data_IF_800641445441
#
_entry.id   IF_800641445441
#
_cell.length_a   1.000
_cell.length_b   1.000
_cell.length_c   1.000
_cell.angle_alpha   90.00
_cell.angle_beta   90.00
_cell.angle_gamma   90.00
#
_symmetry.space_group_name_H-M   'P 1'
#
loop_
_entity.id
_entity.type
_entity.pdbx_description
1 polymer ?
#
# COMPACT_ATOMS: atom_id res chain seq x y z
N UNK A 1 10.13 13.86 12.96
CA UNK A 1 11.04 12.93 14.09
C UNK A 1 10.31 12.23 14.55
N UNK A 2 9.96 10.76 13.82
CA UNK A 2 9.44 9.28 14.44
C UNK A 2 10.37 8.75 14.67
N UNK A 3 10.41 7.91 15.64
CA UNK A 3 10.95 6.66 15.99
C UNK A 3 10.23 5.32 16.86
N UNK A 4 10.72 4.23 16.59
CA UNK A 4 10.12 3.51 17.09
C UNK A 4 10.78 2.56 17.77
N UNK A 5 11.30 1.95 19.25
CA UNK A 5 12.23 1.31 19.79
C UNK A 5 11.50 0.02 20.56
N UNK A 6 11.65 -1.26 20.24
CA UNK A 6 11.14 -2.35 21.13
C UNK A 6 12.44 -2.86 22.10
N UNK A 7 12.07 -2.83 23.63
CA UNK A 7 13.08 -2.93 24.92
C UNK A 7 14.59 -2.33 24.02
N UNK A 8 15.26 -2.70 23.78
CA UNK A 8 16.78 -2.32 23.22
C UNK A 8 16.91 -2.43 21.87
N UNK A 9 16.08 -2.29 20.98
CA UNK A 9 16.34 -2.74 19.54
C UNK A 9 15.66 -1.37 18.93
N UNK A 10 16.25 -0.04 18.46
CA UNK A 10 15.54 0.31 17.48
C UNK A 10 15.17 0.17 16.29
N UNK A 11 14.04 -0.16 15.73
CA UNK A 11 13.31 -0.35 14.54
C UNK A 11 13.51 0.77 13.94
N UNK A 12 12.78 1.83 13.96
CA UNK A 12 13.26 3.28 13.20
C UNK A 12 14.08 4.17 14.08
N UNK A 13 14.20 5.19 13.25
CA UNK A 13 15.18 5.78 14.19
C UNK A 13 15.24 7.25 13.13
N UNK A 14 14.60 8.37 14.12
CA UNK A 14 14.29 9.52 13.79
C UNK A 14 13.89 9.59 12.03
N UNK A 15 12.65 9.01 11.58
CA UNK A 15 12.41 9.44 10.49
C UNK A 15 11.62 11.01 10.06
N UNK A 16 11.81 10.88 9.01
CA UNK A 16 11.76 12.45 8.51
C UNK A 16 10.92 11.93 6.78
N UNK A 17 9.58 11.98 7.35
CA UNK A 17 9.03 12.02 5.59
C UNK A 17 7.81 12.79 5.47
N UNK A 18 7.70 13.65 4.23
CA UNK A 18 6.69 14.07 3.83
C UNK A 18 5.96 13.41 2.62
N UNK A 19 4.72 13.63 2.92
CA UNK A 19 3.62 12.90 1.12
C UNK A 19 3.22 13.80 1.35
N UNK A 20 2.59 14.00 0.00
CA UNK A 20 2.25 15.09 -0.74
C UNK A 20 1.01 14.75 -1.02
N UNK A 21 -0.36 15.24 -0.86
CA UNK A 21 -1.80 14.81 -1.55
C UNK A 21 -1.57 14.33 -2.99
N UNK A 22 -2.06 12.80 -3.32
CA UNK A 22 -2.20 11.90 -4.36
C UNK A 22 -0.58 12.04 -4.93
N UNK A 23 0.14 12.02 -4.19
CA UNK A 23 1.70 11.05 -3.84
C UNK A 23 1.54 9.86 -4.19
N UNK A 24 2.19 9.24 -4.97
CA UNK A 24 2.66 7.73 -5.21
C UNK A 24 3.49 7.73 -5.10
N UNK A 25 4.37 7.45 -2.99
CA UNK A 25 5.40 7.47 -2.06
C UNK A 25 5.64 6.09 -2.16
N UNK A 26 6.70 5.46 -2.98
CA UNK A 26 7.59 4.34 -2.56
C UNK A 26 8.43 3.90 -1.06
N UNK A 27 8.77 3.06 -0.63
CA UNK A 27 9.20 3.02 0.23
C UNK A 27 9.94 1.60 0.08
N UNK A 28 11.27 1.71 -0.41
CA UNK A 28 12.22 0.60 -0.73
C UNK A 28 12.98 0.16 0.05
N UNK A 29 14.04 -0.69 0.01
CA UNK A 29 14.88 -1.25 1.08
C UNK A 29 14.42 -2.38 1.74
N UNK A 30 15.58 -3.02 2.19
CA UNK A 30 15.91 -4.52 2.51
C UNK A 30 15.08 -5.25 3.75
N UNK A 31 14.99 -6.45 3.59
CA UNK A 31 14.00 -6.56 4.15
C UNK A 31 14.03 -6.28 6.50
N UNK A 32 13.54 -6.11 7.14
CA UNK A 32 14.08 -6.01 8.32
C UNK A 32 14.02 -4.15 8.35
N UNK A 33 14.05 -3.28 7.20
CA UNK A 33 14.63 -2.20 7.23
C UNK A 33 13.64 -0.89 7.82
N UNK A 34 12.27 -1.69 8.34
CA UNK A 34 10.92 -0.47 9.02
C UNK A 34 10.07 -0.24 7.60
N UNK A 35 9.91 -1.08 6.86
CA UNK A 35 8.74 -0.36 5.67
C UNK A 35 7.63 -0.62 6.58
N UNK A 36 7.17 -2.19 6.57
CA UNK A 36 6.25 -2.76 7.30
C UNK A 36 5.56 -2.14 8.60
N UNK A 37 6.47 -1.80 9.54
CA UNK A 37 6.75 -0.87 10.60
C UNK A 37 6.27 0.50 10.27
N UNK A 38 6.45 1.24 9.29
CA UNK A 38 5.84 2.59 8.93
C UNK A 38 4.39 2.71 8.57
N UNK A 39 3.85 1.32 7.77
CA UNK A 39 2.62 1.63 7.17
C UNK A 39 1.45 0.85 8.59
N UNK A 40 2.27 0.62 9.26
CA UNK A 40 1.58 -0.02 10.77
C UNK A 40 1.36 1.61 11.76
N UNK A 41 2.31 1.96 11.69
CA UNK A 41 2.18 3.00 12.27
C UNK A 41 1.19 3.99 12.19
N UNK A 42 1.38 4.38 10.41
CA UNK A 42 0.37 5.00 9.85
C UNK A 42 -1.14 4.61 9.83
N UNK A 43 -1.35 3.90 9.95
CA UNK A 43 -2.46 2.82 10.45
C UNK A 43 -3.08 2.83 11.72
N UNK A 44 -2.08 3.35 12.56
CA UNK A 44 -2.41 2.98 13.94
C UNK A 44 -2.29 1.94 14.99
N UNK A 45 -1.88 0.43 14.00
CA UNK A 45 -2.04 -0.41 14.28
C UNK A 45 -0.63 -0.44 15.28
N UNK A 46 0.47 0.43 15.59
CA UNK A 46 1.57 0.58 16.05
C UNK A 46 1.83 1.85 16.32
N UNK A 47 1.86 2.39 17.77
CA UNK A 47 2.39 3.75 18.50
C UNK A 47 3.81 3.94 17.44
N UNK A 48 4.34 5.02 17.75
CA UNK A 48 5.88 5.10 17.48
C UNK A 48 6.00 5.61 19.35
N UNK A 49 7.23 5.30 19.94
CA UNK A 49 8.04 5.76 21.11
C UNK A 49 8.34 6.44 21.04
N UNK A 50 8.58 7.61 19.87
CA UNK A 50 8.86 8.95 20.22
C UNK A 50 8.32 9.50 18.35
N UNK A 51 8.18 10.89 18.42
CA UNK A 51 7.77 11.85 17.70
C UNK A 51 6.58 11.66 17.41
N UNK A 52 5.77 12.21 16.05
CA UNK A 52 4.44 12.39 15.60
C UNK A 52 4.30 12.17 14.31
N UNK A 53 2.85 11.66 13.93
CA UNK A 53 2.33 11.43 12.09
C UNK A 53 1.33 12.35 12.19
N UNK A 54 1.28 13.21 11.09
CA UNK A 54 0.32 13.80 10.84
C UNK A 54 -0.54 13.40 9.41
N UNK A 55 -1.61 13.65 9.27
CA UNK A 55 -2.46 13.49 7.95
C UNK A 55 -3.27 14.71 8.12
N UNK A 56 -3.08 15.87 6.86
CA UNK A 56 -4.45 16.65 7.10
C UNK A 56 -3.90 17.70 8.09
N UNK A 57 -2.71 17.72 8.38
CA UNK A 57 -2.03 19.14 9.14
C UNK A 57 -2.78 18.62 10.99
N UNK A 58 -3.69 17.27 11.31
CA UNK A 58 -3.71 16.89 12.54
C UNK A 58 -2.66 15.52 12.72
N UNK A 59 -2.72 15.48 14.11
CA UNK A 59 -1.65 14.27 14.27
C UNK A 59 -2.99 13.16 14.52
N UNK A 60 -2.21 12.03 13.78
CA UNK A 60 -2.81 10.65 14.03
C UNK A 60 -3.83 9.98 14.89
N UNK A 61 -2.91 10.44 16.21
CA UNK A 61 -3.29 10.05 17.31
C UNK A 61 -4.42 10.53 17.95
N UNK A 62 -5.08 11.89 17.20
CA UNK A 62 -6.07 12.76 17.95
C UNK A 62 -7.23 12.33 16.76
N UNK A 63 -6.96 11.56 15.93
CA UNK A 63 -8.37 11.09 15.36
C UNK A 63 -9.09 10.00 16.03
N UNK A 64 -10.02 9.72 15.39
CA UNK A 64 -10.90 8.34 15.78
C UNK A 64 -10.00 7.36 15.33
N UNK A 65 -10.04 6.44 16.29
CA UNK A 65 -8.98 5.10 15.51
C UNK A 65 -9.77 4.52 14.71
N UNK A 66 -11.32 4.45 14.86
CA UNK A 66 -12.50 3.95 13.83
C UNK A 66 -12.81 4.06 12.76
N UNK A 67 -12.38 5.86 12.67
CA UNK A 67 -12.70 6.48 11.49
C UNK A 67 -11.53 6.41 10.82
N UNK A 68 -10.26 6.61 11.37
CA UNK A 68 -9.02 7.11 10.72
C UNK A 68 -8.90 6.00 9.74
N UNK A 69 -8.86 4.30 10.46
CA UNK A 69 -8.94 2.87 9.81
C UNK A 69 -10.05 3.11 8.53
N UNK A 70 -11.11 3.23 8.92
CA UNK A 70 -12.18 3.44 7.65
C UNK A 70 -11.82 4.19 6.61
N UNK A 71 -10.89 5.34 7.25
CA UNK A 71 -10.85 6.13 6.20
C UNK A 71 -9.64 5.77 5.17
N UNK A 72 -8.78 4.99 5.62
CA UNK A 72 -7.88 4.43 5.27
C UNK A 72 -7.77 2.73 4.22
N UNK A 73 -7.38 2.97 3.22
CA UNK A 73 -7.35 1.55 2.24
C UNK A 73 -5.86 0.77 2.90
N UNK A 74 -6.50 -0.66 3.37
CA UNK A 74 -4.75 -1.45 3.27
C UNK A 74 -4.94 -3.05 2.50
N UNK A 75 -3.60 -2.70 1.41
CA UNK A 75 -3.34 -4.05 0.99
C UNK A 75 -2.42 -4.84 1.93
N UNK A 76 -2.69 -5.94 2.35
CA UNK A 76 -1.68 -6.30 3.02
C UNK A 76 -0.93 -7.59 2.12
N UNK A 77 -0.14 -8.08 2.42
CA UNK A 77 1.41 -8.99 1.78
C UNK A 77 0.80 -9.92 1.59
N UNK A 78 -0.04 -10.70 2.64
CA UNK A 78 -0.82 -11.42 2.76
C UNK A 78 -2.25 -11.53 2.31
N UNK A 79 -2.82 -12.00 1.12
CA UNK A 79 -3.93 -11.86 0.66
C UNK A 79 -5.19 -12.14 2.14
N UNK A 80 -5.49 -11.52 3.19
CA UNK A 80 -6.28 -11.44 3.76
C UNK A 80 -8.26 -11.15 3.17
N UNK A 81 -8.77 -12.40 2.49
CA UNK A 81 -9.53 -12.41 2.03
C UNK A 81 -10.51 -13.12 3.48
N UNK A 82 -11.48 -13.14 3.38
CA UNK A 82 -12.06 -13.77 4.73
C UNK A 82 -12.66 -15.11 3.51
N UNK A 83 -12.56 -16.10 4.40
CA UNK A 83 -12.30 -17.39 3.09
C UNK A 83 -13.74 -17.92 3.13
N UNK A 84 -14.78 -17.41 4.42
CA UNK A 84 -16.36 -17.75 4.12
C UNK A 84 -16.95 -16.57 3.83
N UNK A 85 -16.82 -15.47 3.48
CA UNK A 85 -17.44 -14.76 2.48
C UNK A 85 -17.27 -14.72 1.42
N UNK A 86 -17.81 -14.34 0.33
CA UNK A 86 -17.79 -14.33 -1.36
C UNK A 86 -17.05 -13.32 -1.31
N UNK A 87 -16.71 -12.84 -3.01
CA UNK A 87 -16.02 -12.02 -3.21
C UNK A 87 -16.80 -10.62 -2.90
N UNK A 88 -18.31 -10.13 -3.51
CA UNK A 88 -19.11 -9.16 -2.81
C UNK A 88 -19.14 -9.14 -1.67
N UNK A 89 -19.49 -10.16 -1.04
CA UNK A 89 -18.99 -9.86 0.49
C UNK A 89 -18.26 -9.80 1.10
N UNK A 90 -16.89 -9.83 0.75
CA UNK A 90 -15.51 -9.36 1.01
C UNK A 90 -15.39 -7.88 0.61
N UNK A 91 -15.89 -7.32 -0.40
CA UNK A 91 -15.27 -6.01 -0.43
C UNK A 91 -16.73 -5.00 -0.41
N UNK A 92 -17.37 -5.57 -0.06
CA UNK A 92 -18.53 -4.60 0.87
C UNK A 92 -18.14 -4.50 2.58
N UNK A 93 -17.20 -5.18 2.74
CA UNK A 93 -17.51 -5.01 4.84
C UNK A 93 -16.98 -3.42 4.77
N UNK A 94 -16.27 -2.71 4.46
CA UNK A 94 -15.66 -1.37 4.79
C UNK A 94 -17.40 -0.49 4.18
N UNK A 95 -17.68 -0.45 3.04
CA UNK A 95 -18.67 0.33 2.84
C UNK A 95 -20.02 0.07 4.09
N UNK A 96 -19.82 -1.27 4.26
CA UNK A 96 -20.74 -1.68 5.46
C UNK A 96 -21.05 -1.35 6.64
N UNK A 97 -19.47 -0.93 6.81
CA UNK A 97 -19.44 -0.32 8.18
C UNK A 97 -19.15 1.09 8.13
N UNK A 98 -19.05 1.77 7.10
CA UNK A 98 -19.50 2.78 6.84
C UNK A 98 -20.54 3.51 7.07
N UNK A 99 -21.63 2.66 6.87
CA UNK A 99 -23.46 2.76 6.92
C UNK A 99 -23.83 2.96 5.44
N UNK A 100 -22.70 2.59 3.84
CA UNK A 100 -23.80 2.61 3.05
C UNK A 100 -24.88 1.90 2.83
N UNK A 101 -25.35 2.51 1.71
CA UNK A 101 -26.76 1.51 1.63
C UNK A 101 -26.12 0.99 0.41
N UNK A 102 -27.04 -0.45 0.78
CA UNK A 102 -27.04 -1.82 -0.18
C UNK A 102 -26.93 -1.35 -1.74
N UNK A 103 -27.91 -0.77 -2.47
CA UNK A 103 -28.06 -0.63 -3.91
C UNK A 103 -26.27 0.18 -3.79
N UNK A 104 -25.65 1.09 -3.52
CA UNK A 104 -24.68 1.54 -3.73
C UNK A 104 -23.50 0.98 -3.89
N UNK A 105 -23.61 0.09 -2.55
CA UNK A 105 -22.15 -0.89 -3.09
C UNK A 105 -22.63 -2.17 -3.68
N UNK A 106 -23.77 -2.59 -3.80
CA UNK A 106 -23.61 -3.29 -5.07
C UNK A 106 -23.05 -2.66 -6.30
N UNK A 107 -23.93 -1.38 -6.87
CA UNK A 107 -23.44 -1.06 -7.71
C UNK A 107 -21.87 -0.25 -7.97
N UNK A 108 -21.12 0.06 -6.74
CA UNK A 108 -19.44 0.50 -6.84
C UNK A 108 -18.70 -1.05 -6.90
N UNK A 109 -19.21 -2.10 -6.07
CA UNK A 109 -18.98 -3.68 -6.10
C UNK A 109 -19.07 -3.85 -7.96
N UNK A 110 -19.68 -3.94 -8.37
CA UNK A 110 -19.76 -4.11 -9.84
C UNK A 110 -18.71 -3.55 -11.07
N UNK A 111 -19.20 -1.69 -10.65
CA UNK A 111 -18.30 -0.96 -11.47
C UNK A 111 -16.31 -1.30 -11.13
N UNK A 112 -16.32 -1.59 -9.93
CA UNK A 112 -15.00 -1.90 -9.35
C UNK A 112 -13.92 -3.74 -10.21
N UNK A 113 -15.55 -4.19 -10.01
CA UNK A 113 -15.06 -5.63 -10.29
C UNK A 113 -14.77 -5.79 -12.07
N UNK A 114 -15.48 -5.08 -12.45
CA UNK A 114 -15.64 -4.86 -14.06
C UNK A 114 -14.20 -4.09 -14.21
N UNK A 115 -13.50 -3.10 -13.66
CA UNK A 115 -12.18 -2.37 -14.03
C UNK A 115 -10.99 -3.32 -13.57
N UNK A 116 -11.29 -4.22 -12.68
CA UNK A 116 -10.10 -4.90 -12.46
C UNK A 116 -9.83 -6.19 -13.34
N UNK A 117 -10.98 -6.37 -14.25
CA UNK A 117 -11.05 -7.63 -15.51
C UNK A 117 -11.50 -8.99 -14.48
N UNK A 118 -12.23 -8.32 -13.52
CA UNK A 118 -13.10 -9.56 -13.21
C UNK A 118 -14.81 -9.16 -12.85
N UNK A 119 -15.54 -10.03 -14.01
CA UNK A 119 -16.40 -9.47 -14.34
C UNK A 119 -17.62 -9.81 -12.94
N UNK A 120 -18.16 -9.22 -12.78
CA UNK A 120 -19.16 -9.65 -11.54
C UNK A 120 -20.31 -10.49 -11.54
N UNK A 121 -21.05 -10.85 -12.67
CA UNK A 121 -21.58 -12.15 -12.95
C UNK A 121 -20.85 -13.68 -12.94
N UNK A 122 -19.76 -13.09 -13.05
CA UNK A 122 -18.72 -14.72 -12.72
C UNK A 122 -18.13 -15.17 -11.55
N UNK A 123 -17.77 -13.58 -10.89
CA UNK A 123 -16.76 -13.51 -9.91
C UNK A 123 -17.59 -13.19 -8.60
N UNK A 124 -18.55 -13.09 -8.29
CA UNK A 124 -18.95 -11.64 -7.25
C UNK A 124 -19.85 -13.05 -6.08
N UNK A 125 -19.83 -14.38 -6.52
CA UNK A 125 -20.72 -15.12 -5.74
C UNK A 125 -19.69 -16.21 -5.31
N UNK A 126 -18.44 -16.02 -5.57
CA UNK A 126 -17.28 -17.12 -5.43
C UNK A 126 -16.68 -16.62 -4.58
N UNK A 127 -15.84 -17.57 -4.06
CA UNK A 127 -14.67 -18.06 -2.64
C UNK A 127 -13.41 -17.42 -2.46
N UNK A 128 -13.17 -17.21 -1.92
CA UNK A 128 -11.62 -16.82 -2.05
C UNK A 128 -11.04 -18.24 -2.74
N UNK A 129 -11.22 -19.68 -2.36
CA UNK A 129 -10.72 -20.79 -2.81
C UNK A 129 -10.49 -21.05 -3.82
N UNK A 130 -11.95 -21.00 -4.67
CA UNK A 130 -12.35 -20.74 -5.97
C UNK A 130 -11.39 -19.59 -7.21
N UNK A 131 -10.41 -19.09 -6.86
CA UNK A 131 -9.91 -18.03 -7.08
C UNK A 131 -8.21 -18.46 -7.67
N UNK A 132 -7.42 -18.27 -8.58
CA UNK A 132 -6.09 -17.73 -8.41
C UNK A 132 -5.36 -16.64 -7.51
N UNK A 133 -4.19 -16.60 -7.28
CA UNK A 133 -3.70 -15.46 -6.17
C UNK A 133 -3.60 -14.41 -7.16
N UNK A 134 -3.71 -14.46 -8.32
CA UNK A 134 -3.76 -12.77 -9.15
C UNK A 134 -5.02 -12.55 -9.06
N UNK A 135 -6.51 -13.22 -9.14
CA UNK A 135 -7.28 -12.44 -8.66
C UNK A 135 -8.03 -12.37 -7.13
N UNK A 136 -7.06 -13.27 -6.26
CA UNK A 136 -7.53 -12.96 -4.78
C UNK A 136 -6.83 -11.34 -4.71
N UNK A 137 -5.58 -10.88 -5.39
CA UNK A 137 -5.03 -10.11 -4.67
C UNK A 137 -5.95 -8.77 -5.35
N UNK A 138 -6.41 -8.90 -7.10
CA UNK A 138 -7.80 -8.01 -7.37
C UNK A 138 -8.58 -7.79 -6.47
N UNK A 139 -9.25 -8.19 -6.02
CA UNK A 139 -10.27 -8.47 -4.84
C UNK A 139 -9.45 -7.56 -3.75
N UNK A 140 -8.21 -8.22 -3.22
CA UNK A 140 -8.10 -7.28 -2.23
C UNK A 140 -7.61 -5.87 -2.41
N UNK A 141 -7.33 -5.63 -3.33
CA UNK A 141 -7.08 -4.26 -4.27
C UNK A 141 -8.53 -3.35 -3.95
N UNK A 142 -9.81 -4.32 -4.65
CA UNK A 142 -10.70 -3.73 -5.02
C UNK A 142 -11.30 -3.37 -3.60
N UNK A 143 -11.34 -3.89 -2.64
CA UNK A 143 -11.71 -3.93 -0.95
C UNK A 143 -11.17 -3.17 -0.26
N UNK A 144 -10.14 -2.25 -0.91
CA UNK A 144 -9.02 -1.51 -0.12
C UNK A 144 -9.52 -0.31 -0.62
N UNK A 145 -9.87 -0.14 -1.76
CA UNK A 145 -10.24 1.16 -2.35
C UNK A 145 -11.68 1.43 -2.49
N UNK A 146 -12.83 0.26 -2.45
CA UNK A 146 -14.07 0.34 -2.77
C UNK A 146 -14.61 1.93 -1.96
N UNK A 147 -14.36 2.16 -0.73
CA UNK A 147 -14.81 3.18 0.06
C UNK A 147 -14.31 4.12 0.00
N UNK A 148 -13.53 4.83 -1.01
CA UNK A 148 -12.98 6.10 -1.78
C UNK A 148 -12.13 6.35 -0.86
N UNK A 149 -10.90 5.38 -0.04
CA UNK A 149 -10.35 6.36 0.57
C UNK A 149 -9.48 7.35 0.39
N UNK A 150 -8.90 8.48 1.06
CA UNK A 150 -7.65 9.78 0.34
C UNK A 150 -6.03 8.91 0.69
N UNK A 151 -6.22 7.85 1.60
CA UNK A 151 -4.84 7.10 1.75
C UNK A 151 -5.16 5.82 1.09
N UNK A 152 -4.05 4.69 0.36
CA UNK A 152 -3.89 3.65 0.02
C UNK A 152 -2.47 3.13 0.58
N UNK A 153 -2.43 2.22 1.50
CA UNK A 153 -1.28 1.52 2.05
C UNK A 153 -1.17 0.58 1.35
N UNK A 154 -0.09 0.07 1.36
CA UNK A 154 0.34 -1.35 0.02
C UNK A 154 1.54 -1.65 0.78
N UNK A 155 1.68 -2.85 1.23
CA UNK A 155 2.63 -3.64 1.72
C UNK A 155 2.85 -5.43 1.00
N UNK A 156 3.80 -4.96 0.44
CA UNK A 156 4.48 -6.09 -0.30
C UNK A 156 3.47 -6.49 -1.54
N UNK A 157 2.35 -6.29 -1.93
CA UNK A 157 1.10 -6.26 -2.53
C UNK A 157 1.76 -7.60 -3.63
N UNK A 158 2.70 -7.29 -4.54
CA UNK A 158 2.85 -8.18 -5.78
C UNK A 158 3.89 -9.28 -5.03
N UNK A 159 4.45 -9.81 -3.89
CA UNK A 159 5.83 -9.99 -3.91
C UNK A 159 5.19 -11.60 -3.93
N UNK A 160 4.36 -12.56 -3.93
CA UNK A 160 4.11 -13.84 -4.04
C UNK A 160 3.31 -13.95 -5.78
N UNK A 161 3.81 -13.44 -6.24
CA UNK A 161 2.59 -13.47 -8.21
C UNK A 161 4.13 -13.83 -8.86
N UNK A 162 3.79 -14.61 -9.77
CA UNK A 162 3.76 -15.12 -11.07
C UNK A 162 4.86 -13.71 -11.65
N UNK A 163 5.55 -13.35 -12.63
CA UNK A 163 5.96 -12.12 -13.35
C UNK A 163 4.78 -11.63 -14.23
N UNK A 164 3.86 -12.03 -15.06
CA UNK A 164 2.65 -11.70 -15.94
C UNK A 164 1.86 -10.99 -14.96
N UNK A 165 1.23 -12.29 -14.12
CA UNK A 165 0.48 -11.57 -12.91
C UNK A 165 0.82 -9.80 -12.45
N UNK A 166 2.22 -10.50 -11.81
CA UNK A 166 2.90 -8.95 -11.49
C UNK A 166 2.61 -7.56 -12.31
N UNK A 167 3.18 -7.65 -13.49
CA UNK A 167 3.28 -6.64 -14.84
C UNK A 167 1.89 -5.74 -14.72
N UNK A 168 0.85 -6.45 -14.84
CA UNK A 168 -0.80 -6.52 -14.92
C UNK A 168 -0.99 -5.79 -13.98
N UNK A 169 -0.44 -6.43 -12.53
CA UNK A 169 -1.30 -5.48 -11.78
C UNK A 169 -0.81 -4.27 -11.26
N UNK A 170 0.66 -4.15 -11.44
CA UNK A 170 1.38 -2.76 -11.10
C UNK A 170 1.10 -1.72 -12.59
N UNK A 171 0.11 -2.13 -13.50
CA UNK A 171 -0.36 -1.09 -14.64
C UNK A 171 -1.55 -0.85 -13.53
N UNK A 172 -2.44 -1.88 -13.19
CA UNK A 172 -3.72 -1.89 -12.63
C UNK A 172 -3.77 -0.72 -11.63
N UNK A 173 -2.75 -0.80 -10.98
CA UNK A 173 -2.68 0.03 -9.24
C UNK A 173 -2.30 1.57 -9.70
N UNK A 174 -1.53 1.84 -10.97
CA UNK A 174 -0.82 2.89 -11.36
C UNK A 174 -2.28 4.09 -11.55
N UNK A 175 -3.07 2.98 -12.91
CA UNK A 175 -4.44 3.09 -12.94
C UNK A 175 -5.48 3.61 -12.42
N UNK A 176 -5.67 3.05 -11.13
CA UNK A 176 -6.50 3.08 -9.57
C UNK A 176 -6.16 4.57 -9.21
N UNK A 177 -4.69 4.08 -9.07
CA UNK A 177 -4.12 5.12 -8.54
C UNK A 177 -4.38 6.79 -8.96
N UNK A 178 -4.28 7.36 -10.00
CA UNK A 178 -4.41 8.11 -10.64
C UNK A 178 -6.26 8.23 -11.40
N UNK A 179 -7.21 7.79 -11.39
CA UNK A 179 -8.20 7.59 -11.38
C UNK A 179 -8.87 8.10 -10.11
N UNK A 180 -8.49 7.86 -9.04
CA UNK A 180 -9.10 8.06 -7.94
C UNK A 180 -8.15 8.82 -6.88
N UNK A 181 -6.98 9.48 -7.77
CA UNK A 181 -6.75 10.57 -6.59
C UNK A 181 -5.83 10.30 -5.39
N UNK A 182 -5.84 9.35 -4.88
CA UNK A 182 -5.73 8.83 -3.90
C UNK A 182 -3.88 9.04 -3.54
N UNK A 183 -3.50 9.39 -2.53
CA UNK A 183 -2.53 9.37 -1.68
C UNK A 183 -1.87 7.92 -1.71
N UNK A 184 -0.71 7.18 -2.20
CA UNK A 184 -0.42 5.87 -1.92
C UNK A 184 1.04 5.95 -1.36
N UNK A 185 0.95 4.67 -0.30
CA UNK A 185 2.65 4.56 -0.19
C UNK A 185 2.17 2.76 -0.21
N UNK A 186 3.17 2.51 -0.76
CA UNK A 186 3.53 1.65 -1.48
C UNK A 186 4.89 0.85 -0.61
N UNK A 187 4.83 -0.07 -0.14
CA UNK A 187 6.34 -1.34 0.33
C UNK A 187 6.51 -2.06 -0.34
N UNK A 188 8.06 -2.24 -0.78
CA UNK A 188 8.50 -3.42 -1.63
C UNK A 188 9.84 -3.61 -1.31
N UNK A 189 10.82 -4.52 -1.85
CA UNK A 189 12.00 -4.94 -1.64
C UNK A 189 12.73 -4.48 -3.36
N UNK A 190 11.30 -4.71 -4.28
CA UNK A 190 11.61 -4.62 -5.73
C UNK A 190 12.04 -3.15 -6.25
N UNK A 191 12.99 -2.73 -6.27
CA UNK A 191 13.62 -1.50 -7.07
C UNK A 191 13.28 -1.06 -8.61
N UNK A 192 12.45 -2.32 -9.58
CA UNK A 192 12.42 -2.10 -10.42
C UNK A 192 10.84 -1.75 -10.56
N UNK A 193 9.61 -2.48 -9.49
CA UNK A 193 8.22 -1.96 -9.31
C UNK A 193 8.27 -0.40 -8.26
N UNK A 194 9.34 -0.31 -7.42
CA UNK A 194 9.99 1.49 -7.25
C UNK A 194 10.10 2.43 -8.36
N UNK A 195 10.94 2.11 -9.53
CA UNK A 195 11.47 2.86 -10.12
C UNK A 195 10.14 3.02 -11.26
N UNK A 196 9.27 2.14 -11.56
CA UNK A 196 8.22 2.36 -12.43
C UNK A 196 7.14 2.81 -11.95
N UNK A 197 6.76 2.65 -10.36
CA UNK A 197 5.57 2.85 -9.56
C UNK A 197 5.87 4.52 -9.01
N UNK A 198 6.80 4.61 -8.48
CA UNK A 198 6.98 5.89 -7.29
C UNK A 198 6.88 7.47 -8.54
N UNK A 199 6.25 8.17 -7.72
CA UNK A 199 6.66 9.29 -7.93
C UNK A 199 8.03 9.89 -7.16
N UNK A 200 8.32 9.49 -6.25
CA UNK A 200 9.12 9.66 -5.11
C UNK A 200 9.38 8.25 -4.60
N UNK A 201 10.56 8.12 -4.25
CA UNK A 201 10.95 6.92 -3.38
C UNK A 201 11.66 6.77 -2.66
N UNK A 202 11.37 6.82 -1.41
CA UNK A 202 12.26 6.90 0.07
C UNK A 202 12.84 5.33 -0.19
N UNK A 203 14.49 5.65 -0.11
CA UNK A 203 15.14 4.37 0.65
C UNK A 203 15.38 4.33 2.20
N UNK A 204 14.96 3.03 2.28
CA UNK A 204 15.15 2.61 3.81
C UNK A 204 16.46 1.73 4.26
N UNK A 205 17.42 2.17 5.02
CA UNK A 205 18.10 1.19 5.44
C UNK A 205 18.55 1.05 7.28
N UNK A 206 18.53 0.37 7.49
CA UNK A 206 18.97 -0.18 8.96
C UNK A 206 17.47 1.40 9.77
N UNK A 207 16.64 0.95 9.80
CA UNK A 207 15.31 2.15 10.40
C UNK A 207 15.66 3.66 10.42
N UNK A 208 16.60 4.22 9.05
CA UNK A 208 16.82 5.10 8.70
C UNK A 208 16.40 5.54 7.24
N UNK A 209 16.26 6.44 6.80
CA UNK A 209 15.51 7.26 5.45
C UNK A 209 16.68 7.94 5.07
N UNK A 210 17.99 6.84 4.05
CA UNK A 210 18.98 7.39 3.25
C UNK A 210 19.17 8.43 2.27
N UNK A 211 17.31 8.08 1.35
CA UNK A 211 17.32 9.54 0.18
C UNK A 211 15.73 9.13 0.31
N UNK A 212 15.51 10.55 -0.57
CA UNK A 212 14.31 10.52 -0.69
C UNK A 212 14.21 11.38 -2.34
N UNK A 213 13.95 10.86 -3.62
CA UNK A 213 14.21 11.25 -4.67
C UNK A 213 13.03 10.85 -5.69
N UNK A 214 12.90 11.55 -6.51
CA UNK A 214 12.15 10.70 -7.44
C UNK A 214 13.04 9.69 -8.43
N UNK A 215 12.56 8.55 -9.30
CA UNK A 215 13.39 7.42 -10.11
C UNK A 215 14.60 7.96 -10.82
N UNK A 216 15.17 9.22 -11.46
CA UNK A 216 15.71 9.51 -12.10
C UNK A 216 17.04 10.51 -11.43
N UNK A 217 16.67 10.51 -10.30
CA UNK A 217 17.37 11.53 -9.09
C UNK A 217 18.37 10.24 -8.17
N UNK A 218 17.76 9.33 -8.02
CA UNK A 218 17.73 8.38 -7.29
C UNK A 218 19.35 7.12 -8.32
N UNK A 219 18.84 6.98 -10.03
CA UNK A 219 19.76 6.39 -10.47
C UNK A 219 20.97 7.12 -10.52
N UNK A 220 20.96 8.93 -10.87
CA UNK A 220 21.77 9.55 -11.17
C UNK A 220 22.57 10.22 -10.95
N UNK A 221 22.00 10.28 -8.89
CA UNK A 221 22.61 10.59 -7.86
C UNK A 221 22.54 9.91 -6.80
N UNK A 222 22.88 8.41 -6.56
CA UNK A 222 22.46 8.24 -5.39
C UNK A 222 24.15 8.69 -4.06
N UNK A 223 22.82 8.39 -3.49
CA UNK A 223 23.39 9.60 -1.48
C UNK A 223 24.29 8.80 -0.99
N UNK A 224 24.53 7.04 -1.32
CA UNK A 224 25.85 6.58 -0.71
C UNK A 224 25.61 5.43 -1.71
N UNK A 225 26.85 4.57 -1.33
CA UNK A 225 26.97 3.18 -1.97
C UNK A 225 25.88 2.78 -1.99
N UNK A 226 25.52 2.11 -0.43
CA UNK A 226 23.75 1.14 -0.55
C UNK A 226 22.84 1.44 -1.49
N UNK A 227 22.81 3.15 -1.97
CA UNK A 227 21.64 3.44 -2.68
C UNK A 227 22.33 3.02 -4.23
N UNK A 228 23.51 3.07 -4.45
CA UNK A 228 24.54 2.87 -5.47
C UNK A 228 23.90 1.50 -6.17
N UNK A 229 24.11 0.53 -5.07
CA UNK A 229 24.44 -0.94 -5.38
C UNK A 229 23.04 -1.47 -5.13
N UNK A 230 21.92 -1.20 -4.47
CA UNK A 230 20.95 -1.23 -4.14
C UNK A 230 20.07 -1.22 -5.87
N UNK A 231 20.13 -0.49 -6.68
CA UNK A 231 19.35 0.19 -7.92
C UNK A 231 20.45 -0.31 -9.16
N UNK A 232 21.99 -0.37 -8.61
CA UNK A 232 22.63 -1.08 -9.83
C UNK A 232 22.92 -2.01 -10.64
N UNK A 233 21.51 -3.25 -9.63
CA UNK A 233 21.29 -4.36 -10.06
C UNK A 233 20.10 -4.20 -11.22
N UNK A 234 19.46 -2.84 -10.96
CA UNK A 234 18.39 -2.82 -12.11
C UNK A 234 18.66 -2.22 -13.24
N UNK A 235 19.94 -2.28 -13.65
CA UNK A 235 20.17 -2.16 -15.24
C UNK A 235 20.57 -3.55 -16.08
N UNK A 236 20.51 -4.61 -15.41
CA UNK A 236 20.93 -5.77 -16.15
C UNK A 236 19.88 -6.77 -16.86
N UNK A 237 18.70 -6.36 -17.29
CA UNK A 237 17.91 -7.00 -18.49
C UNK A 237 17.20 -6.40 -19.83
#
# INVERSE_FOLDING_TARGET
>A
HVALRYTDKDILKDVNLRIEDGEFMVLVGPSGSGKTTMLKMINRLLEPTDGNIYMDGKRIKDYDERELRLSTGYVLQAIALFPNLTVAENIALIPEMKGWGKERVASKTVELLEKVGLPASDYADRKPHELSGGEQQRIGIVRAIIAEPKILLMDEPFSALDAISRKQLQALTKDLHKEFGMTTIFVTHDTDEALKLGDRIAVLQEGEIVQVADSETILAQPANDFVADLFGGAHHV
#
